data_IF_092334195563
#
_entry.id   IF_092334195563
#
_cell.length_a   1.000
_cell.length_b   1.000
_cell.length_c   1.000
_cell.angle_alpha   90.00
_cell.angle_beta   90.00
_cell.angle_gamma   90.00
#
_symmetry.space_group_name_H-M   'P 1'
#
loop_
_entity.id
_entity.type
_entity.pdbx_description
1 polymer ?
#
# COMPACT_ATOMS: atom_id res chain seq x y z
N UNK A 1 -60.76 34.64 28.14
CA UNK A 1 -60.19 33.89 26.89
C UNK A 1 -58.93 34.68 26.14
N UNK A 2 -57.78 34.25 26.91
CA UNK A 2 -56.05 34.17 26.74
C UNK A 2 -55.05 33.37 26.45
N UNK A 3 -55.95 31.79 27.74
CA UNK A 3 -54.80 30.81 27.44
C UNK A 3 -54.31 30.59 26.04
N UNK A 4 -55.49 30.80 24.79
CA UNK A 4 -55.43 30.01 23.53
C UNK A 4 -53.87 30.90 22.94
N UNK A 5 -54.19 31.52 23.09
CA UNK A 5 -52.81 32.48 22.02
C UNK A 5 -51.56 32.60 22.50
N UNK A 6 -51.56 32.14 24.10
CA UNK A 6 -50.30 32.22 24.47
C UNK A 6 -49.55 30.33 24.37
N UNK A 7 -50.43 29.87 24.10
CA UNK A 7 -50.12 28.51 23.56
C UNK A 7 -49.74 28.10 22.20
N UNK A 8 -50.61 28.85 21.72
CA UNK A 8 -50.17 28.94 19.72
C UNK A 8 -48.74 29.65 19.71
N UNK A 9 -48.30 30.65 20.61
CA UNK A 9 -46.91 31.45 20.40
C UNK A 9 -45.82 30.47 21.12
N UNK A 10 -46.24 29.88 21.92
CA UNK A 10 -45.04 28.80 22.80
C UNK A 10 -44.75 27.63 21.98
N UNK A 11 -45.43 27.56 21.37
CA UNK A 11 -45.44 26.08 20.19
C UNK A 11 -44.79 26.41 19.19
N UNK A 12 -44.87 27.70 18.49
CA UNK A 12 -44.17 28.10 17.27
C UNK A 12 -42.85 28.33 18.34
N UNK A 13 -42.30 29.07 19.20
CA UNK A 13 -41.20 28.66 19.74
C UNK A 13 -40.53 28.07 19.87
N UNK A 14 -41.05 26.85 20.52
CA UNK A 14 -40.50 25.27 20.30
C UNK A 14 -40.01 24.99 19.24
N UNK A 15 -41.26 24.97 18.18
CA UNK A 15 -40.68 24.28 16.78
C UNK A 15 -39.96 25.01 16.06
N UNK A 16 -39.69 26.34 16.71
CA UNK A 16 -38.81 27.22 16.11
C UNK A 16 -36.77 26.11 16.81
N UNK A 17 -37.36 26.28 17.91
CA UNK A 17 -36.11 25.75 18.08
C UNK A 17 -35.20 24.02 18.16
N UNK A 18 -36.66 23.53 17.93
CA UNK A 18 -36.06 22.11 17.14
C UNK A 18 -35.93 22.14 16.14
N UNK A 19 -36.12 22.87 14.84
CA UNK A 19 -35.55 23.22 13.58
C UNK A 19 -34.10 23.61 13.99
N UNK A 20 -34.36 24.32 14.66
CA UNK A 20 -32.62 25.29 14.80
C UNK A 20 -31.75 23.79 15.37
N UNK A 21 -31.72 23.28 15.96
CA UNK A 21 -31.13 21.85 16.73
C UNK A 21 -30.77 21.31 16.11
N UNK A 22 -31.96 20.49 15.19
CA UNK A 22 -32.05 19.76 13.79
C UNK A 22 -30.78 20.25 12.61
N UNK A 23 -30.70 21.41 12.37
CA UNK A 23 -29.51 22.28 11.89
C UNK A 23 -28.59 22.27 12.25
N UNK A 24 -28.27 22.03 13.61
CA UNK A 24 -26.96 21.93 14.19
C UNK A 24 -26.38 20.95 14.12
N UNK A 25 -27.35 19.46 14.09
CA UNK A 25 -27.22 18.04 14.03
C UNK A 25 -26.38 17.79 12.76
N UNK A 26 -27.15 18.20 11.81
CA UNK A 26 -26.76 18.35 10.31
C UNK A 26 -25.40 18.97 9.60
N UNK A 27 -25.09 19.56 10.32
CA UNK A 27 -23.87 20.34 10.03
C UNK A 27 -22.65 19.63 10.66
N UNK A 28 -22.97 19.44 12.21
CA UNK A 28 -21.97 18.38 12.83
C UNK A 28 -21.57 17.17 11.95
N UNK A 29 -22.85 16.88 11.56
CA UNK A 29 -22.72 15.62 10.43
C UNK A 29 -21.95 15.49 9.50
N UNK A 30 -21.94 16.60 8.66
CA UNK A 30 -21.30 17.02 7.52
C UNK A 30 -20.14 17.34 7.42
N UNK A 31 -19.82 18.44 8.45
CA UNK A 31 -18.61 18.16 8.87
C UNK A 31 -17.41 17.27 9.00
N UNK A 32 -17.87 16.09 10.07
CA UNK A 32 -17.48 14.83 10.76
C UNK A 32 -16.76 14.00 9.43
N UNK A 33 -18.33 13.90 8.41
CA UNK A 33 -18.24 13.07 7.38
C UNK A 33 -17.14 13.61 6.50
N UNK A 34 -16.61 14.90 5.88
CA UNK A 34 -16.30 15.74 5.47
C UNK A 34 -15.02 15.43 5.47
N UNK A 35 -14.59 15.28 7.15
CA UNK A 35 -13.04 15.56 7.66
C UNK A 35 -12.52 13.82 7.24
N UNK A 36 -13.63 12.92 7.46
CA UNK A 36 -13.56 11.81 7.19
C UNK A 36 -13.06 11.24 6.26
N UNK A 37 -13.45 11.90 5.10
CA UNK A 37 -13.03 11.58 3.48
C UNK A 37 -11.62 12.22 3.31
N UNK A 38 -11.64 13.21 3.59
CA UNK A 38 -9.94 14.02 3.68
C UNK A 38 -9.12 13.04 4.47
N UNK A 39 -8.95 12.50 5.50
CA UNK A 39 -8.73 11.75 6.48
C UNK A 39 -8.29 10.45 5.40
N UNK A 40 -9.29 9.96 4.78
CA UNK A 40 -8.91 8.94 4.35
C UNK A 40 -8.23 9.12 3.00
N UNK A 41 -8.83 9.85 2.31
CA UNK A 41 -7.92 10.43 0.65
C UNK A 41 -6.76 10.26 1.35
N UNK A 42 -6.13 11.23 2.27
CA UNK A 42 -4.58 11.57 2.59
C UNK A 42 -3.93 10.45 3.17
N UNK A 43 -4.87 9.19 3.96
CA UNK A 43 -4.24 7.79 4.41
C UNK A 43 -3.72 7.13 3.10
N UNK A 44 -4.84 6.98 2.09
CA UNK A 44 -4.53 6.33 0.91
C UNK A 44 -3.16 6.51 -0.23
N UNK A 45 -3.58 8.19 -0.57
CA UNK A 45 -2.33 8.93 -0.48
C UNK A 45 -0.75 7.96 -0.23
N UNK A 46 -0.99 8.43 1.26
CA UNK A 46 0.35 7.83 1.57
C UNK A 46 0.93 6.33 1.61
N UNK A 47 0.08 5.80 2.04
CA UNK A 47 -0.24 4.16 1.56
C UNK A 47 0.11 3.80 0.55
N UNK A 48 -0.41 4.71 -0.44
CA UNK A 48 0.46 4.14 -2.00
C UNK A 48 1.30 4.77 -2.16
N UNK A 49 1.97 5.27 -1.55
CA UNK A 49 3.32 6.09 -2.02
C UNK A 49 4.10 5.08 -1.37
N UNK A 50 3.98 4.99 0.25
CA UNK A 50 4.51 3.80 0.99
C UNK A 50 4.51 2.60 0.43
N UNK A 51 3.91 2.02 -0.02
CA UNK A 51 3.65 0.59 -1.21
C UNK A 51 4.73 0.98 -1.93
N UNK A 52 4.96 1.38 -3.05
CA UNK A 52 5.52 2.01 -4.13
C UNK A 52 7.04 1.86 -3.77
N UNK A 53 7.27 2.48 -2.86
CA UNK A 53 8.36 2.49 -2.07
C UNK A 53 9.06 1.47 -1.95
N UNK A 54 8.47 0.39 -0.69
CA UNK A 54 8.35 -0.75 0.06
C UNK A 54 8.62 -1.59 -1.24
N UNK A 55 7.89 -1.65 -2.62
CA UNK A 55 7.90 -2.84 -3.45
C UNK A 55 9.16 -2.16 -4.42
N UNK A 56 9.83 -0.85 -4.24
CA UNK A 56 11.38 -0.70 -5.16
C UNK A 56 12.21 -1.40 -4.03
N UNK A 57 12.48 -0.91 -2.79
CA UNK A 57 13.09 -1.85 -1.88
C UNK A 57 13.13 -2.60 -1.89
N UNK A 58 12.15 -3.69 -1.52
CA UNK A 58 11.99 -5.11 -2.12
C UNK A 58 12.78 -5.74 -3.31
N UNK A 59 12.51 -4.65 -4.69
CA UNK A 59 13.06 -5.42 -5.54
C UNK A 59 14.29 -4.87 -5.75
N UNK A 60 14.95 -3.94 -5.33
CA UNK A 60 16.29 -3.66 -5.67
C UNK A 60 17.27 -4.51 -4.39
N UNK A 61 16.44 -4.56 -3.17
CA UNK A 61 17.77 -5.67 -2.50
C UNK A 61 17.30 -7.39 -2.73
N UNK A 62 16.67 -7.51 -3.46
CA UNK A 62 15.92 -8.93 -4.22
C UNK A 62 17.28 -9.06 -5.35
N UNK A 63 17.10 -7.78 -5.91
CA UNK A 63 18.77 -7.37 -7.26
C UNK A 63 20.06 -7.45 -6.82
N UNK A 64 20.02 -6.77 -5.66
CA UNK A 64 21.39 -6.93 -4.74
C UNK A 64 21.53 -8.42 -4.56
N UNK A 65 20.65 -9.31 -3.29
CA UNK A 65 21.22 -10.05 -2.70
C UNK A 65 21.51 -11.10 -4.52
N UNK A 66 20.34 -11.23 -5.20
CA UNK A 66 20.30 -12.02 -6.21
C UNK A 66 22.08 -11.77 -6.96
N UNK A 67 22.50 -10.41 -7.18
CA UNK A 67 23.82 -9.94 -7.46
C UNK A 67 24.88 -10.47 -6.59
N UNK A 68 24.71 -10.59 -5.49
CA UNK A 68 25.70 -10.59 -4.38
C UNK A 68 26.07 -12.23 -4.52
N UNK A 69 25.08 -12.78 -4.49
CA UNK A 69 25.19 -14.44 -4.33
C UNK A 69 25.43 -14.91 -5.75
N UNK A 70 25.13 -14.29 -7.10
CA UNK A 70 25.42 -14.62 -8.51
C UNK A 70 27.53 -14.18 -7.97
N UNK A 71 27.88 -13.41 -7.96
CA UNK A 71 29.63 -12.93 -7.79
C UNK A 71 30.63 -13.34 -6.86
N UNK A 72 29.44 -13.70 -5.29
CA UNK A 72 30.16 -14.96 -4.62
C UNK A 72 30.54 -16.27 -5.51
N UNK A 73 29.24 -16.91 -5.99
CA UNK A 73 29.46 -18.67 -6.77
C UNK A 73 30.51 -18.69 -7.65
N UNK A 74 31.13 -20.05 -6.94
CA UNK A 74 32.06 -20.71 -7.05
C UNK A 74 32.16 -20.88 -8.77
N UNK A 75 30.97 -21.09 -9.30
CA UNK A 75 30.70 -22.04 -10.58
C UNK A 75 30.65 -20.72 -11.82
N UNK A 76 29.96 -19.66 -11.13
CA UNK A 76 30.59 -18.21 -12.27
C UNK A 76 31.71 -17.66 -12.56
N UNK A 77 32.84 -17.73 -10.98
CA UNK A 77 33.98 -17.74 -11.07
C UNK A 77 34.50 -18.30 -11.98
N UNK A 78 34.25 -20.06 -11.79
CA UNK A 78 34.92 -21.00 -12.95
C UNK A 78 34.69 -20.48 -14.37
N UNK A 79 33.11 -20.28 -14.42
CA UNK A 79 33.15 -19.84 -15.53
C UNK A 79 33.91 -18.58 -16.21
N UNK A 80 34.01 -17.57 -15.86
CA UNK A 80 34.41 -16.14 -16.03
C UNK A 80 36.10 -16.82 -16.09
N UNK A 81 36.92 -17.15 -15.27
CA UNK A 81 38.19 -17.26 -15.41
C UNK A 81 38.42 -19.20 -16.23
N UNK A 82 37.86 -19.24 -17.24
CA UNK A 82 38.11 -20.60 -18.02
C UNK A 82 39.12 -20.28 -18.95
N UNK A 83 40.43 -21.41 -18.72
CA UNK A 83 41.66 -20.85 -19.64
C UNK A 83 41.24 -21.36 -21.13
N UNK A 84 40.14 -22.11 -21.18
CA UNK A 84 40.17 -22.50 -22.83
C UNK A 84 38.59 -22.54 -23.37
N UNK A 85 38.50 -22.52 -24.40
CA UNK A 85 37.13 -22.15 -25.23
C UNK A 85 36.26 -23.55 -24.92
N UNK A 86 36.67 -24.54 -24.58
CA UNK A 86 36.05 -26.35 -24.38
C UNK A 86 35.17 -25.70 -22.68
N UNK A 87 36.40 -25.37 -22.12
CA UNK A 87 36.08 -24.76 -20.79
C UNK A 87 35.06 -23.97 -20.36
N UNK A 88 35.03 -22.86 -21.18
CA UNK A 88 34.36 -21.99 -21.09
C UNK A 88 31.99 -22.16 -21.38
N UNK A 89 32.46 -23.12 -22.49
CA UNK A 89 31.17 -23.57 -23.01
C UNK A 89 30.53 -24.61 -22.05
N UNK A 90 31.18 -25.47 -21.47
CA UNK A 90 31.37 -26.42 -20.32
C UNK A 90 30.95 -25.67 -19.02
N UNK A 91 31.54 -24.82 -18.53
CA UNK A 91 31.14 -24.32 -17.40
C UNK A 91 30.07 -23.18 -17.78
N UNK A 92 29.86 -22.78 -18.84
CA UNK A 92 28.56 -22.04 -18.83
C UNK A 92 27.40 -22.80 -19.29
N UNK A 93 27.00 -24.33 -19.69
CA UNK A 93 26.51 -24.97 -19.12
C UNK A 93 25.53 -25.35 -17.82
N UNK A 94 26.35 -25.34 -16.91
CA UNK A 94 26.44 -25.79 -15.50
C UNK A 94 25.74 -24.20 -14.92
N UNK A 95 26.68 -22.88 -14.90
CA UNK A 95 25.61 -21.60 -14.78
C UNK A 95 24.19 -21.75 -15.06
N UNK A 96 24.28 -21.89 -16.41
CA UNK A 96 23.25 -21.72 -16.70
C UNK A 96 21.90 -22.34 -16.16
N UNK A 97 22.44 -23.84 -15.97
CA UNK A 97 21.59 -24.60 -14.98
C UNK A 97 20.94 -24.25 -13.93
N UNK A 98 21.77 -23.72 -13.29
CA UNK A 98 21.77 -22.82 -12.32
C UNK A 98 20.96 -21.64 -12.05
N UNK A 99 21.55 -20.70 -12.76
CA UNK A 99 20.59 -20.30 -12.94
C UNK A 99 18.66 -19.78 -13.15
N UNK A 100 18.56 -20.86 -14.06
CA UNK A 100 17.44 -21.10 -14.26
C UNK A 100 16.26 -21.72 -12.79
N UNK A 101 17.48 -22.53 -12.00
CA UNK A 101 16.81 -23.04 -10.95
C UNK A 101 16.77 -21.64 -9.82
N UNK A 102 17.74 -20.52 -9.90
CA UNK A 102 17.00 -19.71 -8.85
C UNK A 102 15.84 -18.84 -9.22
N UNK A 103 15.71 -18.90 -11.04
CA UNK A 103 14.49 -17.98 -11.44
C UNK A 103 12.73 -18.87 -11.00
N UNK A 104 12.92 -19.94 -10.88
CA UNK A 104 12.16 -20.66 -10.74
C UNK A 104 11.98 -20.75 -9.06
N UNK A 105 12.48 -20.19 -8.19
CA UNK A 105 11.79 -20.00 -6.87
C UNK A 105 11.46 -18.84 -6.33
N UNK A 106 12.39 -17.50 -7.13
CA UNK A 106 11.86 -16.36 -6.50
C UNK A 106 10.14 -15.80 -6.71
N UNK A 107 9.31 -16.49 -7.82
CA UNK A 107 7.99 -15.92 -8.39
C UNK A 107 7.05 -15.80 -7.29
N UNK A 108 7.46 -16.02 -5.38
CA UNK A 108 6.26 -16.09 -4.42
C UNK A 108 6.38 -15.03 -3.55
N UNK A 109 6.76 -14.46 -4.09
CA UNK A 109 7.31 -12.75 -3.23
C UNK A 109 5.99 -12.32 -3.19
N UNK A 110 4.51 -12.48 -2.10
CA UNK A 110 3.56 -12.07 -1.76
C UNK A 110 3.28 -10.21 -2.27
N UNK A 111 3.32 -9.93 -3.45
CA UNK A 111 2.79 -8.38 -3.66
C UNK A 111 2.08 -7.71 -2.96
N UNK A 112 1.33 -8.14 -2.01
CA UNK A 112 -0.10 -7.82 -0.85
C UNK A 112 0.19 -7.05 0.41
N UNK A 113 0.53 -5.98 0.32
CA UNK A 113 0.71 -5.17 2.04
C UNK A 113 -0.61 -5.57 2.32
N UNK A 114 -1.08 -6.13 3.38
CA UNK A 114 -2.47 -6.53 3.76
C UNK A 114 -3.35 -5.39 4.15
N UNK A 115 -4.44 -5.40 3.28
CA UNK A 115 -5.40 -4.20 3.79
C UNK A 115 -6.43 -4.49 5.23
N UNK A 116 -5.13 -3.75 6.28
CA UNK A 116 -6.59 -3.97 7.27
C UNK A 116 -7.43 -3.01 7.42
N UNK A 117 -8.30 -3.14 7.67
CA UNK A 117 -9.29 -2.31 7.46
C UNK A 117 -9.48 -1.98 8.63
#
# INVERSE_FOLDING_TARGET
>A
MSTGKYRKKLSKVFSFIGILFMLCIVIGVFITISTSVENRYQNTLKQSVFSNNMLTEVTLSTVSSTLTSLTQDTDIKLWANSSSRSQYYYNAIIVKKKLDLLGVHRTSIPFFPAITT
#
